data_IF_353989050088
#
_entry.id   IF_353989050088
#
_cell.length_a   1.000
_cell.length_b   1.000
_cell.length_c   1.000
_cell.angle_alpha   90.00
_cell.angle_beta   90.00
_cell.angle_gamma   90.00
#
_symmetry.space_group_name_H-M   'P 1'
#
loop_
_entity.id
_entity.type
_entity.pdbx_description
1 polymer ?
#
# COMPACT_ATOMS: atom_id res chain seq x y z
N UNK A 1 -32.40 -10.92 -20.79
CA UNK A 1 -30.78 -10.56 -21.29
C UNK A 1 -29.62 -11.17 -21.86
N UNK A 2 -29.19 -11.37 -22.62
CA UNK A 2 -28.03 -12.28 -23.32
C UNK A 2 -27.16 -11.93 -22.33
N UNK A 3 -26.51 -13.24 -22.08
CA UNK A 3 -25.01 -13.53 -21.53
C UNK A 3 -24.05 -12.64 -22.11
N UNK A 4 -23.90 -12.36 -23.06
CA UNK A 4 -23.05 -11.69 -24.35
C UNK A 4 -23.21 -10.17 -24.39
N UNK A 5 -24.59 -9.71 -24.03
CA UNK A 5 -24.71 -8.45 -23.55
C UNK A 5 -24.59 -7.84 -22.22
N UNK A 6 -24.58 -8.71 -21.33
CA UNK A 6 -24.36 -8.83 -19.99
C UNK A 6 -22.49 -8.83 -20.00
N UNK A 7 -21.78 -9.59 -20.56
CA UNK A 7 -20.62 -9.80 -21.15
C UNK A 7 -19.94 -8.61 -21.23
N UNK A 8 -20.50 -8.32 -22.20
CA UNK A 8 -20.00 -7.10 -23.51
C UNK A 8 -20.18 -5.43 -22.44
N UNK A 9 -21.19 -5.84 -21.71
CA UNK A 9 -21.96 -4.39 -20.53
C UNK A 9 -20.71 -4.61 -19.19
N UNK A 10 -20.60 -5.97 -18.82
CA UNK A 10 -19.40 -6.29 -17.65
C UNK A 10 -18.35 -5.81 -18.59
N UNK A 11 -17.85 -6.36 -19.54
CA UNK A 11 -16.25 -5.49 -19.97
C UNK A 11 -16.02 -4.27 -20.01
N UNK A 12 -17.50 -3.30 -20.80
CA UNK A 12 -17.76 -2.07 -20.61
C UNK A 12 -17.64 -1.38 -19.30
N UNK A 13 -18.31 -2.17 -18.77
CA UNK A 13 -18.35 -1.33 -17.01
C UNK A 13 -16.80 -1.38 -16.73
N UNK A 14 -15.72 -2.59 -17.00
CA UNK A 14 -14.44 -2.88 -16.82
C UNK A 14 -13.94 -1.64 -17.38
N UNK A 15 -13.97 -1.49 -18.86
CA UNK A 15 -13.36 -0.66 -19.63
C UNK A 15 -13.66 0.52 -18.74
N UNK A 16 -14.87 1.51 -18.44
CA UNK A 16 -15.37 2.16 -17.40
C UNK A 16 -14.63 2.13 -16.58
N UNK A 17 -14.74 1.30 -15.49
CA UNK A 17 -14.02 1.85 -14.53
C UNK A 17 -12.41 1.33 -14.38
N UNK A 18 -11.56 0.90 -15.55
CA UNK A 18 -10.89 1.02 -15.93
C UNK A 18 -10.10 2.05 -16.47
N UNK A 19 -10.97 3.06 -17.13
CA UNK A 19 -10.83 4.38 -17.67
C UNK A 19 -11.00 5.14 -16.31
N UNK A 20 -12.31 4.98 -15.66
CA UNK A 20 -12.11 5.56 -14.32
C UNK A 20 -10.80 5.54 -13.18
N UNK A 21 -10.65 4.02 -13.29
CA UNK A 21 -9.52 4.14 -12.31
C UNK A 21 -8.00 4.11 -12.70
N UNK A 22 -7.34 4.30 -13.97
CA UNK A 22 -6.70 4.77 -15.01
C UNK A 22 -6.83 5.54 -15.60
N UNK A 23 -7.81 6.58 -16.23
CA UNK A 23 -7.46 7.69 -16.65
C UNK A 23 -8.34 8.70 -15.36
N UNK A 24 -9.37 9.11 -14.56
CA UNK A 24 -9.76 9.56 -14.05
C UNK A 24 -9.67 9.49 -12.49
N UNK A 25 -10.00 8.28 -12.19
CA UNK A 25 -10.18 7.63 -10.90
C UNK A 25 -9.10 7.58 -10.17
N UNK A 26 -7.53 7.25 -11.18
CA UNK A 26 -6.15 7.38 -10.28
C UNK A 26 -5.91 9.03 -10.07
N UNK A 27 -6.35 9.49 -10.70
CA UNK A 27 -5.79 10.80 -10.34
C UNK A 27 -7.02 11.68 -9.93
N UNK A 28 -7.75 11.41 -9.74
CA UNK A 28 -8.82 12.22 -9.20
C UNK A 28 -8.76 11.88 -7.62
N UNK A 29 -7.88 12.59 -6.55
CA UNK A 29 -7.56 11.80 -5.38
C UNK A 29 -8.60 12.29 -4.28
N UNK A 30 -9.35 13.77 -4.94
CA UNK A 30 -10.36 14.02 -4.01
C UNK A 30 -11.36 13.56 -3.38
N UNK A 31 -12.03 12.78 -4.70
CA UNK A 31 -12.90 11.76 -4.82
C UNK A 31 -12.56 10.70 -3.92
N UNK A 32 -11.74 10.02 -3.93
CA UNK A 32 -11.51 8.88 -2.57
C UNK A 32 -10.81 9.16 -1.14
N UNK A 33 -11.00 10.70 -1.04
CA UNK A 33 -10.28 11.08 0.10
C UNK A 33 -11.25 11.03 1.48
N UNK A 34 -11.08 9.69 2.37
CA UNK A 34 -11.26 9.82 4.00
C UNK A 34 -10.49 10.59 4.88
N UNK A 35 -11.33 11.49 5.31
CA UNK A 35 -10.75 11.95 6.33
C UNK A 35 -9.90 10.94 7.61
N UNK A 36 -8.90 11.02 7.75
CA UNK A 36 -7.62 10.48 8.95
C UNK A 36 -8.27 10.26 9.81
N UNK A 37 -8.52 9.41 10.86
CA UNK A 37 -8.94 9.19 12.32
C UNK A 37 -7.75 8.28 12.96
N UNK A 38 -7.60 8.21 14.45
CA UNK A 38 -7.36 7.41 15.49
C UNK A 38 -8.31 6.43 15.06
N UNK A 39 -7.43 4.80 14.97
CA UNK A 39 -8.72 4.11 15.28
C UNK A 39 -8.79 3.62 16.38
N UNK A 40 -7.52 3.16 17.12
CA UNK A 40 -6.98 2.96 19.03
C UNK A 40 -5.96 3.24 18.98
N UNK A 41 -5.69 3.59 20.58
CA UNK A 41 -4.25 3.68 21.22
C UNK A 41 -3.34 4.62 20.05
N UNK A 42 -2.35 4.36 19.70
CA UNK A 42 -1.76 4.26 18.78
C UNK A 42 -1.49 3.88 17.26
N UNK A 43 -2.96 3.94 16.56
CA UNK A 43 -2.86 3.02 15.70
C UNK A 43 -3.95 3.94 15.10
N UNK A 44 -3.44 4.75 13.60
CA UNK A 44 -4.02 5.65 12.76
C UNK A 44 -4.47 5.03 11.72
N UNK A 45 -5.75 5.33 11.04
CA UNK A 45 -5.85 5.82 9.57
C UNK A 45 -5.87 6.71 8.91
N UNK A 46 -4.71 6.77 7.56
CA UNK A 46 -4.66 7.74 6.71
C UNK A 46 -4.51 7.71 5.33
N UNK A 47 -5.35 6.05 5.13
CA UNK A 47 -5.70 6.03 3.75
C UNK A 47 -6.76 6.45 3.26
N UNK A 48 -6.95 5.71 2.11
CA UNK A 48 -7.98 6.67 0.95
C UNK A 48 -9.40 5.22 0.98
N UNK A 49 -10.47 6.21 0.43
CA UNK A 49 -11.54 4.63 0.14
C UNK A 49 -11.27 3.30 -0.64
N UNK A 50 -10.25 3.55 -1.39
CA UNK A 50 -9.55 2.53 -2.21
C UNK A 50 -8.51 1.38 -1.47
N UNK A 51 -7.54 2.03 -0.99
CA UNK A 51 -6.48 1.46 -0.53
C UNK A 51 -6.71 1.81 0.94
N UNK A 52 -6.08 0.43 2.21
CA UNK A 52 -6.36 1.17 3.29
C UNK A 52 -4.52 1.57 3.86
N UNK A 53 -4.25 2.63 4.87
CA UNK A 53 -3.15 2.68 5.02
C UNK A 53 -2.83 2.99 6.68
N UNK A 54 -2.22 2.84 7.08
CA UNK A 54 -1.98 2.65 8.72
C UNK A 54 -1.19 3.00 9.13
N UNK A 55 -1.20 3.60 10.15
CA UNK A 55 -0.07 3.95 10.70
C UNK A 55 0.37 3.98 12.46
N UNK A 56 1.26 3.01 12.74
CA UNK A 56 1.90 3.15 14.39
C UNK A 56 2.59 3.78 14.48
N UNK A 57 2.21 4.57 15.89
CA UNK A 57 3.43 5.58 16.49
C UNK A 57 4.06 4.60 17.61
N UNK A 58 5.00 4.22 17.53
CA UNK A 58 5.93 3.08 18.23
C UNK A 58 6.98 3.62 19.38
N UNK A 59 6.52 4.96 19.26
CA UNK A 59 7.00 5.93 20.43
C UNK A 59 8.61 6.32 19.72
N UNK A 60 9.10 5.19 18.97
CA UNK A 60 10.83 5.65 18.37
C UNK A 60 10.60 6.26 17.07
N UNK A 61 9.61 6.11 16.58
CA UNK A 61 9.09 6.72 14.95
C UNK A 61 7.70 5.90 14.73
N UNK A 62 7.51 6.48 13.79
CA UNK A 62 6.10 5.66 12.45
C UNK A 62 6.19 4.21 11.95
N UNK A 63 5.60 3.28 12.21
CA UNK A 63 5.71 2.50 11.28
C UNK A 63 4.14 2.63 10.12
N UNK A 64 4.51 2.19 9.28
CA UNK A 64 3.33 2.63 8.18
C UNK A 64 3.31 1.49 7.46
N UNK A 65 1.71 1.05 7.49
CA UNK A 65 1.48 -0.22 6.76
C UNK A 65 0.53 -0.07 5.27
N UNK A 66 1.15 -0.35 4.19
CA UNK A 66 1.15 0.12 2.57
C UNK A 66 1.43 1.52 2.81
N UNK A 67 1.59 1.87 1.42
CA UNK A 67 1.80 3.16 0.78
C UNK A 67 0.49 4.11 -0.25
N UNK A 68 -0.26 3.45 0.18
CA UNK A 68 -1.57 4.08 -0.59
C UNK A 68 -1.17 3.69 -2.36
N UNK A 69 -2.01 4.00 -3.28
CA UNK A 69 -2.12 4.19 -4.58
C UNK A 69 -1.06 4.68 -5.56
N UNK A 70 -0.43 5.21 -6.58
CA UNK A 70 0.20 5.82 -7.25
C UNK A 70 -0.82 7.07 -7.23
N UNK A 71 0.11 8.17 -6.97
CA UNK A 71 -1.23 9.50 -7.21
C UNK A 71 -1.22 9.98 -5.94
N UNK A 72 -1.55 9.19 -4.86
CA UNK A 72 -2.09 9.53 -3.86
C UNK A 72 -1.04 9.72 -2.36
N UNK A 73 0.22 10.05 -2.87
CA UNK A 73 1.29 10.67 -2.26
C UNK A 73 1.21 11.86 -1.38
N UNK A 74 0.47 13.11 -1.85
CA UNK A 74 0.20 14.29 -1.32
C UNK A 74 -0.86 14.16 -0.39
N UNK A 75 -1.78 13.54 -1.01
CA UNK A 75 -2.78 12.84 0.01
C UNK A 75 -2.83 12.62 1.43
N UNK A 76 -1.89 11.34 1.42
CA UNK A 76 -1.32 10.52 2.50
C UNK A 76 -0.09 11.41 3.00
N UNK A 77 0.04 12.29 2.56
CA UNK A 77 1.18 13.25 3.51
C UNK A 77 0.37 14.28 4.12
N UNK A 78 -0.76 14.81 3.20
CA UNK A 78 -1.75 15.87 3.98
C UNK A 78 -2.59 14.59 5.86
N UNK A 79 -2.84 13.63 5.19
CA UNK A 79 -3.57 12.77 6.22
C UNK A 79 -2.54 12.63 7.41
N UNK A 80 -1.30 12.52 7.13
CA UNK A 80 -0.64 11.79 8.30
C UNK A 80 0.03 13.52 8.85
N UNK A 81 0.32 14.40 8.30
CA UNK A 81 -0.44 15.76 9.08
C UNK A 81 -1.10 16.01 10.00
N UNK A 82 -2.84 15.83 9.61
CA UNK A 82 -3.83 16.12 9.87
C UNK A 82 -4.41 14.83 11.33
N UNK A 83 -3.26 14.30 11.18
CA UNK A 83 -3.36 13.25 12.69
C UNK A 83 -2.18 13.98 13.55
N UNK A 84 -1.59 15.22 13.22
CA UNK A 84 -0.31 15.57 14.23
C UNK A 84 0.78 14.72 14.19
N UNK A 85 0.76 13.97 13.16
CA UNK A 85 2.18 12.86 12.97
C UNK A 85 3.07 13.54 11.65
N UNK A 86 4.22 13.57 11.87
CA UNK A 86 5.43 14.22 10.92
C UNK A 86 5.65 12.61 9.87
N UNK A 87 4.99 12.85 8.61
CA UNK A 87 5.59 12.00 7.40
C UNK A 87 6.94 11.71 7.73
N UNK A 88 7.95 12.69 8.54
CA UNK A 88 9.39 12.08 8.27
C UNK A 88 10.27 11.40 9.61
N UNK A 89 8.93 11.32 10.25
CA UNK A 89 9.33 10.17 11.16
C UNK A 89 8.69 8.74 10.76
N UNK A 90 8.30 8.68 9.85
CA UNK A 90 8.38 7.28 8.73
C UNK A 90 9.40 6.59 8.76
N UNK A 91 9.95 5.49 9.62
CA UNK A 91 11.37 5.05 9.44
C UNK A 91 10.95 3.87 9.28
N UNK A 92 9.58 3.13 9.02
CA UNK A 92 9.57 1.32 8.88
C UNK A 92 7.80 1.45 7.48
N UNK A 93 8.35 0.69 6.66
CA UNK A 93 7.04 0.33 5.88
C UNK A 93 7.23 -0.72 5.81
N UNK A 94 6.00 -1.48 5.95
CA UNK A 94 5.38 -2.89 5.90
C UNK A 94 4.06 -3.15 4.82
N UNK A 95 4.79 -3.07 3.37
CA UNK A 95 3.70 -3.60 2.50
C UNK A 95 3.15 -5.03 2.36
N UNK A 96 1.50 -5.04 2.67
CA UNK A 96 1.24 -5.87 2.46
C UNK A 96 1.00 -6.89 1.36
N UNK A 97 1.45 -6.25 0.23
CA UNK A 97 1.83 -7.58 -0.86
C UNK A 97 2.47 -6.58 -2.13
N UNK A 98 2.89 -6.84 -3.36
CA UNK A 98 3.42 -6.24 -3.77
C UNK A 98 2.78 -5.67 -5.31
N UNK A 99 1.02 -5.23 -5.25
CA UNK A 99 0.65 -4.52 -6.43
C UNK A 99 0.78 -3.32 -6.29
N UNK A 100 1.10 -2.30 -7.10
CA UNK A 100 1.29 -1.30 -7.10
C UNK A 100 0.48 -0.11 -6.43
N UNK A 101 -0.85 -0.41 -6.43
CA UNK A 101 -1.89 0.37 -5.06
C UNK A 101 -1.81 0.23 -3.96
N UNK A 102 -0.66 -0.56 -3.75
CA UNK A 102 -0.24 -1.10 -1.73
C UNK A 102 1.15 0.17 -2.23
N UNK A 103 2.06 0.29 -2.49
CA UNK A 103 3.54 0.79 -2.72
C UNK A 103 3.48 2.32 -3.84
N UNK A 104 2.15 2.93 -3.95
CA UNK A 104 2.42 4.28 -4.62
C UNK A 104 3.19 5.24 -4.40
N UNK A 105 3.54 5.50 -2.69
CA UNK A 105 4.34 6.34 -1.98
C UNK A 105 5.51 5.85 -1.61
N UNK A 106 6.13 4.34 -1.92
CA UNK A 106 7.19 4.17 -1.29
C UNK A 106 8.38 4.52 -1.66
N UNK A 107 8.62 5.26 -3.17
CA UNK A 107 9.71 5.74 -4.01
C UNK A 107 9.83 7.29 -3.17
N UNK A 108 9.11 7.75 -2.84
CA UNK A 108 9.04 9.34 -2.51
C UNK A 108 9.15 8.65 -0.63
N UNK A 109 9.12 8.13 0.11
CA UNK A 109 8.90 7.96 1.36
C UNK A 109 10.76 7.50 1.71
N UNK A 110 11.32 6.74 0.58
CA UNK A 110 12.39 5.80 0.63
C UNK A 110 13.69 6.86 0.08
N UNK A 111 13.12 8.04 -0.71
CA UNK A 111 14.00 9.09 -1.44
C UNK A 111 14.10 10.39 -0.12
N UNK A 112 12.97 10.68 0.51
CA UNK A 112 12.87 11.83 1.23
C UNK A 112 13.08 11.86 2.54
N UNK A 113 13.07 10.55 2.75
CA UNK A 113 12.84 10.00 4.61
C UNK A 113 13.70 9.07 5.20
N UNK A 114 14.61 8.30 4.31
CA UNK A 114 15.16 7.44 3.93
C UNK A 114 14.44 6.06 4.85
N UNK A 115 13.25 6.33 4.44
CA UNK A 115 12.35 4.99 5.23
C UNK A 115 12.57 3.42 4.66
N UNK A 116 12.46 2.77 5.57
CA UNK A 116 13.11 1.49 5.02
C UNK A 116 12.09 0.43 4.92
N UNK A 117 11.95 -0.15 3.86
CA UNK A 117 10.70 -1.20 3.27
C UNK A 117 11.24 -2.73 3.49
N UNK A 118 9.95 -3.04 3.99
CA UNK A 118 9.73 -4.68 4.62
C UNK A 118 8.51 -5.71 3.19
N UNK A 119 8.76 -5.98 3.42
CA UNK A 119 7.81 -7.04 2.22
C UNK A 119 8.33 -8.68 2.72
N UNK A 120 6.81 -9.49 2.08
CA UNK A 120 7.01 -10.91 2.45
C UNK A 120 7.95 -11.69 0.89
N UNK A 121 8.91 -12.47 1.97
CA UNK A 121 9.51 -13.19 0.51
C UNK A 121 9.16 -13.54 -0.38
N UNK A 122 7.91 -14.07 -0.98
CA UNK A 122 7.41 -14.77 -2.13
C UNK A 122 6.93 -13.10 -2.89
N UNK A 123 6.72 -12.05 -2.56
CA UNK A 123 6.44 -11.30 -3.30
C UNK A 123 7.54 -9.95 -3.84
N UNK A 124 8.61 -10.38 -2.69
CA UNK A 124 10.15 -9.54 -3.01
C UNK A 124 10.56 -10.66 -4.21
N UNK A 125 10.55 -11.87 -4.30
CA UNK A 125 11.00 -12.98 -5.60
C UNK A 125 9.69 -12.53 -6.89
N UNK A 126 8.94 -11.77 -6.39
CA UNK A 126 7.95 -11.56 -7.75
C UNK A 126 8.95 -10.41 -7.98
N UNK A 127 9.08 -9.50 -7.47
CA UNK A 127 9.69 -8.30 -7.83
C UNK A 127 10.79 -8.97 -9.11
N UNK A 128 11.54 -9.50 -8.32
CA UNK A 128 12.70 -10.12 -9.45
C UNK A 128 12.28 -11.22 -10.30
N UNK A 129 11.68 -11.48 -10.52
CA UNK A 129 11.24 -12.92 -11.39
C UNK A 129 10.00 -12.36 -12.33
N UNK A 130 8.90 -11.74 -12.08
CA UNK A 130 8.20 -11.86 -12.81
C UNK A 130 7.53 -10.44 -12.23
N UNK A 131 8.22 -9.06 -12.54
CA UNK A 131 8.36 -7.44 -11.87
C UNK A 131 6.90 -7.49 -13.00
N UNK A 132 6.12 -8.37 -13.91
CA UNK A 132 4.77 -7.72 -14.51
C UNK A 132 3.99 -7.98 -13.05
N UNK A 133 3.58 -8.74 -12.79
CA UNK A 133 2.76 -9.12 -11.61
C UNK A 133 2.46 -8.09 -10.67
N UNK A 134 3.45 -7.00 -10.42
CA UNK A 134 3.41 -5.93 -9.78
C UNK A 134 1.86 -4.82 -10.11
N UNK A 135 2.02 -4.95 -11.37
CA UNK A 135 0.31 -4.62 -11.91
C UNK A 135 0.94 -3.16 -12.34
N UNK A 136 2.12 -2.59 -12.70
CA UNK A 136 2.39 -1.42 -12.78
C UNK A 136 1.97 -0.72 -14.15
N UNK A 137 1.86 -1.67 -15.34
CA UNK A 137 1.44 -1.27 -16.86
C UNK A 137 -0.22 -1.10 -16.79
N UNK A 138 -0.41 -2.29 -15.87
CA UNK A 138 -2.03 -2.50 -15.77
C UNK A 138 -2.90 -1.29 -15.22
N UNK A 139 -2.06 -0.38 -14.26
CA UNK A 139 -2.57 0.62 -13.75
C UNK A 139 -2.70 1.89 -14.78
N UNK A 140 -2.14 2.08 -16.06
CA UNK A 140 -2.10 3.03 -17.03
C UNK A 140 -1.52 3.80 -16.93
N UNK A 141 -1.76 4.87 -16.43
CA UNK A 141 -0.58 6.11 -16.18
C UNK A 141 0.04 6.01 -15.05
N UNK A 142 0.18 5.42 -14.47
CA UNK A 142 0.95 5.13 -13.43
C UNK A 142 2.58 5.21 -13.45
N UNK A 143 3.10 5.94 -13.11
CA UNK A 143 4.29 6.36 -13.33
C UNK A 143 5.61 5.43 -12.22
N UNK A 144 4.86 5.15 -11.25
CA UNK A 144 5.68 4.06 -10.18
C UNK A 144 6.89 3.19 -11.01
N UNK A 145 7.80 2.77 -10.11
CA UNK A 145 8.83 1.97 -10.07
C UNK A 145 8.82 1.15 -9.25
N UNK A 146 9.25 -0.03 -9.46
CA UNK A 146 9.57 -1.18 -8.52
C UNK A 146 11.15 -0.27 -8.10
N UNK A 147 11.02 -1.11 -7.11
CA UNK A 147 12.01 -0.62 -5.54
C UNK A 147 13.08 -1.56 -4.54
N UNK A 148 14.05 -1.60 -4.40
CA UNK A 148 14.84 -2.51 -3.66
C UNK A 148 14.11 -2.05 -2.35
N UNK A 149 13.74 -3.89 -1.63
CA UNK A 149 13.65 -4.26 -0.55
C UNK A 149 14.03 -4.33 0.56
N UNK A 150 14.46 -3.69 1.42
CA UNK A 150 15.60 -3.73 2.57
C UNK A 150 15.30 -4.51 3.40
N UNK A 151 14.27 -5.49 4.08
CA UNK A 151 13.61 -6.46 4.25
C UNK A 151 13.04 -7.40 3.82
N UNK A 152 13.63 -8.81 3.87
CA UNK A 152 12.45 -9.85 3.37
C UNK A 152 11.90 -10.31 4.58
N UNK A 153 10.61 -10.54 4.16
CA UNK A 153 9.76 -11.10 5.71
C UNK A 153 9.68 -12.26 5.53
N UNK A 154 9.78 -13.69 6.11
CA UNK A 154 9.36 -14.94 6.22
C UNK A 154 8.43 -15.11 7.45
N UNK A 155 7.63 -16.46 6.90
CA UNK A 155 6.93 -17.35 8.02
C UNK A 155 7.31 -16.84 9.09
N UNK A 156 6.50 -16.68 10.48
CA UNK A 156 6.44 -16.73 11.82
C UNK A 156 7.87 -15.89 12.32
N UNK A 157 8.60 -14.77 11.49
CA UNK A 157 9.15 -13.43 11.68
C UNK A 157 8.88 -13.12 12.90
N UNK A 158 9.46 -12.57 14.02
CA UNK A 158 9.04 -11.55 14.95
C UNK A 158 10.25 -10.44 14.80
N UNK A 159 9.55 -9.25 14.37
CA UNK A 159 10.42 -7.91 14.23
C UNK A 159 9.93 -7.07 15.20
N UNK A 160 10.44 -6.45 15.82
CA UNK A 160 10.57 -4.91 16.78
C UNK A 160 10.49 -3.60 16.06
N UNK A 161 9.85 -2.71 16.01
CA UNK A 161 9.41 -1.86 15.34
C UNK A 161 9.40 -0.44 16.95
N UNK A 162 10.40 0.06 17.10
CA UNK A 162 10.65 0.93 18.06
C UNK A 162 10.09 0.13 19.61
N UNK A 163 8.89 0.33 20.05
CA UNK A 163 8.25 -0.44 21.53
C UNK A 163 7.43 -1.19 20.89
N UNK A 164 7.00 -1.52 19.62
CA UNK A 164 5.89 -2.35 19.27
C UNK A 164 6.67 -3.47 18.44
N UNK A 165 6.19 -4.87 18.86
CA UNK A 165 6.50 -6.30 18.38
C UNK A 165 5.30 -6.58 17.11
N UNK A 166 5.82 -7.17 16.39
CA UNK A 166 5.17 -7.86 15.30
C UNK A 166 5.09 -9.58 14.90
N UNK A 167 4.62 -10.14 14.49
CA UNK A 167 4.59 -11.30 14.69
C UNK A 167 4.06 -11.17 12.88
N UNK A 168 4.23 -12.04 12.11
CA UNK A 168 4.55 -12.02 10.96
C UNK A 168 3.99 -13.29 10.42
N UNK A 169 2.97 -13.69 9.60
CA UNK A 169 2.21 -15.12 8.72
C UNK A 169 1.87 -14.64 7.34
N UNK A 170 2.46 -15.91 6.65
CA UNK A 170 2.41 -15.22 5.29
C UNK A 170 0.67 -15.92 4.72
N UNK A 171 0.31 -15.37 4.34
CA UNK A 171 -1.29 -16.07 3.97
C UNK A 171 -1.45 -15.83 2.05
N UNK A 172 -1.33 -16.86 1.39
CA UNK A 172 -1.14 -16.88 -0.17
C UNK A 172 -3.12 -16.96 -0.36
N UNK A 173 -3.26 -15.66 -1.08
CA UNK A 173 -4.45 -15.49 -1.75
C UNK A 173 -4.51 -14.52 -3.07
N UNK A 174 -4.47 -13.22 -2.58
CA UNK A 174 -4.46 -11.97 -3.89
C UNK A 174 -3.06 -11.86 -4.16
N UNK A 175 -1.76 -12.37 -4.42
CA UNK A 175 -0.58 -12.69 -4.66
C UNK A 175 -0.53 -13.89 -3.88
N UNK A 176 0.88 -14.13 -4.17
CA UNK A 176 1.79 -15.69 -4.04
C UNK A 176 1.58 -15.32 -2.24
N UNK A 177 1.52 -13.84 -1.45
CA UNK A 177 1.26 -14.02 -0.16
C UNK A 177 0.86 -12.39 0.31
N UNK A 178 -0.09 -12.81 0.96
CA UNK A 178 -0.62 -10.94 1.73
C UNK A 178 -0.18 -11.68 3.03
N UNK A 179 0.67 -10.43 3.87
CA UNK A 179 1.03 -10.73 5.04
C UNK A 179 0.01 -9.90 5.97
N UNK A 180 -0.97 -10.76 6.66
CA UNK A 180 -1.57 -10.09 8.05
C UNK A 180 -0.72 -10.01 8.84
N UNK A 181 -0.95 -9.26 9.59
CA UNK A 181 0.15 -8.45 10.90
C UNK A 181 -0.78 -8.53 12.20
N UNK A 182 -0.52 -9.38 13.11
CA UNK A 182 -0.66 -9.31 14.60
C UNK A 182 -0.19 -8.92 15.10
N UNK A 183 -0.53 -7.55 15.61
CA UNK A 183 0.45 -6.69 16.71
C UNK A 183 0.01 -7.38 18.13
N UNK A 184 1.52 -7.13 19.05
CA UNK A 184 1.44 -8.17 20.34
C UNK A 184 1.59 -7.04 21.07
#
# INVERSE_FOLDING_TARGET
MSIKTDYGQYLNNQRVLSEKRTGRFWFEQENRYVKPFQIYGNLYYVGDSWVCVHIVDTGKGLLMFDAGNCGATAMLIQSIWEMGLNPADVKWMILSHGHVDHFGAVNFFKRMFDTKIYMGEPDVKMFQENPELAMIQESGNCTEKLFDIDVSIKEGDVLTFGNTEIEFHLVPGHTQDVLPVFLM
#
